data_IF_246162600009
#
_entry.id   IF_246162600009
#
_cell.length_a   1.000
_cell.length_b   1.000
_cell.length_c   1.000
_cell.angle_alpha   90.00
_cell.angle_beta   90.00
_cell.angle_gamma   90.00
#
_symmetry.space_group_name_H-M   'P 1'
#
loop_
_entity.id
_entity.type
_entity.pdbx_description
1 polymer ?
#
# COMPACT_ATOMS: atom_id res chain seq x y z
N UNK A 1 -3.65 2.84 -1.50
CA UNK A 1 -2.72 2.38 -0.57
C UNK A 1 -2.41 1.10 -0.99
N UNK A 2 -1.24 0.52 -1.15
CA UNK A 2 -1.23 -0.60 -1.63
C UNK A 2 0.17 -1.57 -1.29
N UNK A 3 -0.42 -2.67 -0.59
CA UNK A 3 0.71 -3.49 0.17
C UNK A 3 0.76 -4.44 -0.46
N UNK A 4 2.07 -5.04 -0.37
CA UNK A 4 2.59 -5.95 -0.40
C UNK A 4 3.32 -7.33 0.35
N UNK A 5 2.62 -8.45 1.07
CA UNK A 5 2.89 -9.10 1.51
C UNK A 5 4.01 -10.33 0.86
N UNK A 6 4.60 -11.12 1.56
CA UNK A 6 5.61 -12.28 0.79
C UNK A 6 5.82 -12.71 2.33
N UNK A 7 5.44 -14.51 2.11
CA UNK A 7 5.47 -15.42 2.95
C UNK A 7 6.66 -16.10 2.53
N UNK A 8 7.72 -16.05 3.47
CA UNK A 8 9.10 -17.01 3.33
C UNK A 8 9.77 -18.61 3.82
N UNK A 9 10.09 -18.95 2.40
CA UNK A 9 10.37 -20.58 2.44
C UNK A 9 10.85 -21.28 3.98
N UNK A 10 11.63 -20.40 4.64
CA UNK A 10 12.86 -20.45 6.19
C UNK A 10 11.34 -20.77 7.09
N UNK A 11 11.72 -22.04 8.15
CA UNK A 11 11.55 -22.29 9.12
C UNK A 11 11.51 -21.15 10.21
N UNK A 12 10.13 -20.63 10.66
CA UNK A 12 9.92 -19.67 11.44
C UNK A 12 8.92 -18.29 10.31
N UNK A 13 7.72 -18.39 10.70
CA UNK A 13 6.72 -16.70 10.60
C UNK A 13 6.97 -15.42 10.04
N UNK A 14 8.09 -15.44 9.10
CA UNK A 14 8.34 -13.90 9.35
C UNK A 14 7.88 -13.84 7.76
N UNK A 15 6.85 -12.84 7.82
CA UNK A 15 6.14 -12.12 7.02
C UNK A 15 6.79 -11.00 7.03
N UNK A 16 7.17 -10.75 5.62
CA UNK A 16 8.00 -8.95 5.22
C UNK A 16 6.04 -8.41 4.57
N UNK A 17 5.96 -6.94 5.29
CA UNK A 17 5.08 -6.58 4.83
C UNK A 17 5.91 -5.42 4.00
N UNK A 18 5.63 -4.82 2.97
CA UNK A 18 5.78 -3.79 2.39
C UNK A 18 4.74 -2.90 2.07
N UNK A 19 4.74 -1.69 2.65
CA UNK A 19 3.24 -0.80 2.91
C UNK A 19 4.23 0.73 1.97
N UNK A 20 3.32 0.99 0.80
CA UNK A 20 3.48 2.34 -0.37
C UNK A 20 2.82 2.82 0.05
N UNK A 21 3.18 4.27 -0.33
CA UNK A 21 2.69 5.89 -0.02
C UNK A 21 3.43 6.72 -0.84
N UNK A 22 2.77 8.04 -0.40
CA UNK A 22 3.53 9.35 -0.46
C UNK A 22 2.61 9.98 0.50
N UNK A 23 3.46 11.12 1.08
CA UNK A 23 3.09 12.07 1.92
C UNK A 23 2.40 13.80 1.18
N UNK A 24 1.28 14.07 1.29
CA UNK A 24 0.42 15.05 0.54
C UNK A 24 0.96 16.52 0.96
N UNK A 25 1.89 17.15 1.10
CA UNK A 25 2.83 17.89 1.45
C UNK A 25 1.97 19.22 1.04
N UNK A 26 1.64 19.25 -0.27
CA UNK A 26 0.66 20.35 -1.17
C UNK A 26 -0.46 20.23 -0.33
N UNK A 27 -1.57 19.16 0.65
CA UNK A 27 -2.40 19.22 1.51
C UNK A 27 -2.38 20.07 2.25
N UNK A 28 -0.85 20.37 3.10
CA UNK A 28 -0.67 21.08 4.71
C UNK A 28 -1.25 22.79 4.37
N UNK A 29 -1.49 23.18 2.91
CA UNK A 29 -1.98 24.56 3.17
C UNK A 29 -3.35 24.85 3.50
N UNK A 30 -3.80 23.54 3.24
CA UNK A 30 -5.79 23.84 4.11
C UNK A 30 -5.68 22.72 5.11
N UNK A 31 -4.69 21.18 5.11
CA UNK A 31 -4.95 20.88 6.73
C UNK A 31 -3.36 20.69 7.34
N UNK A 32 -3.31 21.75 8.43
CA UNK A 32 -1.10 21.38 8.13
C UNK A 32 -0.73 20.04 8.87
N UNK A 33 -1.74 19.20 10.05
CA UNK A 33 -1.71 18.20 10.26
C UNK A 33 -1.59 17.39 9.38
N UNK A 34 -1.94 16.85 8.06
CA UNK A 34 -2.04 15.94 6.69
C UNK A 34 -0.75 15.05 7.10
N UNK A 35 0.22 15.35 7.00
CA UNK A 35 1.60 15.47 6.57
C UNK A 35 2.12 14.64 8.33
N UNK A 36 2.41 15.53 9.35
CA UNK A 36 2.79 15.06 10.73
C UNK A 36 1.49 14.14 10.89
N UNK A 37 0.43 13.81 10.69
CA UNK A 37 -0.55 12.68 11.30
C UNK A 37 -0.04 11.41 10.50
N UNK A 38 0.39 11.57 9.09
CA UNK A 38 1.10 10.52 8.23
C UNK A 38 2.21 9.80 8.46
N UNK A 39 3.06 10.99 9.10
CA UNK A 39 4.63 10.53 9.77
C UNK A 39 4.30 9.61 11.21
N UNK A 40 3.27 10.17 11.78
CA UNK A 40 2.91 9.23 13.29
C UNK A 40 2.63 8.37 12.54
N UNK A 41 1.46 7.39 11.53
CA UNK A 41 0.76 5.91 11.45
C UNK A 41 2.45 5.38 10.98
N UNK A 42 3.01 5.97 9.68
CA UNK A 42 4.49 5.22 9.55
C UNK A 42 5.26 4.73 10.69
N UNK A 43 5.45 5.52 11.73
CA UNK A 43 6.07 5.35 13.13
C UNK A 43 5.19 4.13 13.47
N UNK A 44 3.99 4.16 13.95
CA UNK A 44 3.45 2.32 14.14
C UNK A 44 3.83 1.52 13.23
N UNK A 45 3.32 1.66 12.05
CA UNK A 45 4.14 0.93 11.11
C UNK A 45 5.21 0.02 11.02
N UNK A 46 6.36 1.18 11.12
CA UNK A 46 7.58 0.84 11.61
C UNK A 46 8.13 -0.20 12.43
N UNK A 47 7.13 0.36 13.66
CA UNK A 47 7.40 -0.13 15.44
C UNK A 47 6.86 -1.98 15.04
N UNK A 48 5.69 -2.22 14.40
CA UNK A 48 5.51 -3.68 13.86
C UNK A 48 6.11 -4.14 12.84
N UNK A 49 7.09 -4.19 12.57
CA UNK A 49 8.01 -4.64 11.15
C UNK A 49 7.97 -4.29 10.08
N UNK A 50 6.84 -3.41 9.97
CA UNK A 50 6.54 -2.85 8.56
C UNK A 50 7.46 -2.14 7.86
N UNK A 51 8.02 -2.75 6.71
CA UNK A 51 8.93 -1.69 5.48
C UNK A 51 8.19 -0.94 5.35
N UNK A 52 8.17 0.81 5.11
CA UNK A 52 7.80 1.29 4.04
C UNK A 52 8.53 1.99 3.21
N UNK A 53 7.89 2.16 1.85
CA UNK A 53 8.53 3.30 0.59
C UNK A 53 7.26 4.31 0.53
N UNK A 54 8.17 5.64 0.47
CA UNK A 54 7.75 6.99 0.14
C UNK A 54 8.03 7.29 -1.62
N UNK A 55 6.88 7.41 -2.42
CA UNK A 55 6.41 7.70 -3.35
C UNK A 55 6.90 9.36 -2.89
N UNK A 56 6.03 10.22 -4.25
CA UNK A 56 6.07 11.36 -4.28
C UNK A 56 4.62 11.86 -4.86
N UNK A 57 4.15 13.31 -4.66
CA UNK A 57 3.56 13.92 -5.43
C UNK A 57 3.83 15.05 -6.52
N UNK A 58 3.58 15.22 -7.51
CA UNK A 58 3.92 16.17 -8.18
C UNK A 58 3.02 17.02 -9.19
N UNK A 59 2.93 18.62 -8.90
CA UNK A 59 2.15 19.64 -9.41
C UNK A 59 2.42 19.09 -10.91
N UNK A 60 0.39 19.04 -11.37
CA UNK A 60 0.35 18.97 -13.43
C UNK A 60 -0.62 19.93 -13.27
N UNK A 61 -0.51 21.19 -13.76
CA UNK A 61 -1.34 22.13 -14.59
C UNK A 61 -2.16 21.45 -15.27
N UNK A 62 -4.10 21.76 -14.85
CA UNK A 62 -4.54 21.09 -15.40
C UNK A 62 -5.93 22.21 -16.05
N UNK A 63 -6.61 21.87 -17.26
CA UNK A 63 -7.46 22.60 -17.58
C UNK A 63 -8.87 21.63 -17.27
N UNK A 64 -9.63 22.54 -16.51
CA UNK A 64 -11.22 22.33 -16.31
C UNK A 64 -12.10 22.18 -17.69
N UNK A 65 -12.64 21.27 -17.62
CA UNK A 65 -13.43 21.24 -19.26
C UNK A 65 -14.88 21.93 -19.25
N UNK A 66 -14.98 22.49 -17.99
CA UNK A 66 -16.55 22.95 -17.76
C UNK A 66 -16.00 24.58 -17.77
N UNK A 67 -14.91 25.03 -17.52
CA UNK A 67 -14.91 26.34 -17.18
C UNK A 67 -13.63 27.29 -17.46
N UNK A 68 -13.28 26.26 -18.42
CA UNK A 68 -11.55 26.13 -19.03
C UNK A 68 -10.44 27.21 -18.31
N UNK A 69 -10.50 26.86 -16.68
CA UNK A 69 -10.12 27.09 -15.49
C UNK A 69 -8.86 26.72 -15.70
N UNK A 70 -7.58 27.17 -15.62
CA UNK A 70 -6.25 26.46 -15.24
C UNK A 70 -6.12 26.17 -13.60
N UNK A 71 -5.79 24.83 -13.27
CA UNK A 71 -5.67 24.70 -11.99
C UNK A 71 -4.54 23.82 -11.93
N UNK A 72 -3.52 23.74 -10.61
CA UNK A 72 -2.79 22.75 -10.21
C UNK A 72 -3.17 21.51 -9.34
N UNK A 73 -3.24 20.53 -10.03
CA UNK A 73 -3.59 18.80 -9.62
C UNK A 73 -2.35 18.42 -9.47
N UNK A 74 -1.95 17.69 -7.71
CA UNK A 74 -1.30 16.85 -7.31
C UNK A 74 -1.67 15.31 -7.84
N UNK A 75 -0.50 14.81 -8.44
CA UNK A 75 -1.24 13.20 -8.78
C UNK A 75 0.42 12.39 -7.74
N UNK A 76 -0.39 12.06 -7.39
CA UNK A 76 0.86 10.23 -6.86
C UNK A 76 1.64 10.03 -8.06
N UNK A 77 2.94 9.99 -8.04
CA UNK A 77 3.48 9.24 -8.92
C UNK A 77 4.69 8.47 -8.24
N UNK A 78 4.98 7.28 -9.22
CA UNK A 78 6.16 5.83 -8.59
C UNK A 78 5.72 4.92 -8.06
N UNK A 79 4.24 5.24 -6.93
CA UNK A 79 3.96 3.92 -5.88
C UNK A 79 3.83 2.60 -6.91
N UNK A 80 2.94 2.89 -7.87
CA UNK A 80 2.92 1.82 -8.58
C UNK A 80 3.89 0.77 -9.25
N UNK A 81 4.87 1.48 -10.10
CA UNK A 81 6.30 1.32 -10.43
C UNK A 81 7.21 0.49 -8.55
N UNK A 82 6.99 1.30 -8.33
CA UNK A 82 7.86 0.99 -7.23
C UNK A 82 7.47 -0.89 -6.24
N UNK A 83 6.06 -0.82 -6.28
CA UNK A 83 5.04 -1.86 -6.04
C UNK A 83 5.96 -3.14 -7.08
N UNK A 84 5.28 -2.68 -8.10
CA UNK A 84 5.74 -3.63 -9.42
C UNK A 84 7.47 -4.07 -9.19
N UNK A 85 8.03 -3.28 -8.70
CA UNK A 85 9.51 -3.60 -9.18
C UNK A 85 10.04 -4.38 -7.26
N UNK A 86 9.27 -3.80 -6.25
CA UNK A 86 9.15 -4.55 -5.13
C UNK A 86 9.07 -5.94 -5.27
N UNK A 87 7.73 -6.18 -5.68
CA UNK A 87 7.21 -7.83 -6.24
C UNK A 87 8.53 -8.63 -6.98
N UNK A 88 8.56 -8.36 -8.05
CA UNK A 88 9.61 -9.12 -8.79
C UNK A 88 10.78 -9.11 -8.37
N UNK A 89 11.54 -7.60 -6.96
CA UNK A 89 12.88 -8.01 -6.62
C UNK A 89 12.45 -9.51 -5.48
N UNK A 90 11.65 -9.30 -4.65
CA UNK A 90 11.44 -10.08 -3.66
C UNK A 90 10.83 -12.14 -4.80
N UNK A 91 10.76 -11.85 -5.63
CA UNK A 91 10.37 -13.57 -5.88
C UNK A 91 11.95 -13.99 -7.38
N UNK A 92 12.73 -12.63 -7.69
CA UNK A 92 14.21 -12.70 -8.42
C UNK A 92 14.78 -13.23 -7.29
N UNK A 93 14.88 -12.65 -5.93
CA UNK A 93 15.65 -13.02 -4.46
C UNK A 93 15.15 -14.57 -3.77
N UNK A 94 14.40 -15.54 -4.41
CA UNK A 94 13.38 -16.43 -3.98
C UNK A 94 13.48 -16.51 -2.90
N UNK A 95 12.65 -15.28 -2.26
CA UNK A 95 12.70 -14.50 -0.26
C UNK A 95 11.44 -15.30 -0.41
N UNK A 96 9.79 -15.52 -0.98
CA UNK A 96 8.79 -16.25 -0.38
C UNK A 96 8.48 -16.99 -1.91
N UNK A 97 7.57 -17.79 -1.56
CA UNK A 97 6.72 -18.97 -2.50
C UNK A 97 5.07 -18.05 -2.70
N UNK A 98 4.99 -17.05 -1.66
CA UNK A 98 3.51 -16.61 -1.79
C UNK A 98 3.14 -14.82 -1.90
N UNK A 99 2.84 -14.67 -2.30
CA UNK A 99 2.52 -13.06 -2.57
C UNK A 99 1.50 -12.36 -2.35
N UNK A 100 1.06 -11.70 -1.28
CA UNK A 100 -0.62 -11.08 -0.84
C UNK A 100 -0.13 -9.92 -1.52
N UNK A 101 -0.71 -9.59 -2.15
CA UNK A 101 -1.21 -7.71 -2.96
C UNK A 101 -2.48 -7.28 -2.36
N UNK A 102 -2.52 -6.59 -1.20
CA UNK A 102 -3.41 -5.07 -0.96
C UNK A 102 -3.59 -4.39 -1.94
N UNK A 103 -4.40 -4.67 -2.96
CA UNK A 103 -5.02 -3.42 -4.15
C UNK A 103 -6.33 -3.96 -4.69
N UNK A 104 -6.52 -2.96 -5.39
CA UNK A 104 -7.64 -3.03 -6.06
C UNK A 104 -7.38 -2.06 -7.31
N UNK A 105 -6.05 -1.95 -7.84
CA UNK A 105 -5.52 -1.20 -8.86
C UNK A 105 -5.07 -1.68 -9.80
N UNK A 106 -5.65 -1.63 -10.96
CA UNK A 106 -5.55 -2.33 -12.63
C UNK A 106 -4.21 -2.31 -13.23
N UNK A 107 -3.24 -0.79 -12.88
CA UNK A 107 -1.91 -0.54 -13.21
C UNK A 107 -0.79 -1.47 -12.68
N UNK A 108 -1.49 -2.64 -12.00
CA UNK A 108 -0.42 -3.91 -11.41
C UNK A 108 -0.80 -4.60 -12.29
N UNK A 109 -1.88 -5.05 -12.86
CA UNK A 109 -1.43 -6.13 -13.93
C UNK A 109 -0.88 -6.80 -14.49
N UNK A 110 -0.28 -5.77 -15.57
CA UNK A 110 1.52 -6.34 -15.90
C UNK A 110 2.19 -6.64 -15.34
N UNK A 111 2.19 -6.21 -13.73
CA UNK A 111 3.46 -6.90 -13.03
C UNK A 111 3.20 -8.62 -12.93
N UNK A 112 1.78 -8.45 -12.16
CA UNK A 112 1.22 -9.44 -12.13
C UNK A 112 1.56 -10.21 -13.46
N UNK A 113 1.33 -10.23 -14.15
CA UNK A 113 1.52 -11.31 -15.41
C UNK A 113 3.17 -11.53 -15.67
N UNK A 114 3.81 -10.53 -15.23
CA UNK A 114 5.28 -11.09 -15.86
C UNK A 114 5.76 -11.72 -14.58
N UNK A 115 5.47 -11.52 -13.34
CA UNK A 115 5.62 -12.60 -12.33
C UNK A 115 5.09 -14.00 -12.86
N UNK A 116 3.67 -14.45 -12.81
CA UNK A 116 3.37 -15.58 -13.04
C UNK A 116 4.02 -16.35 -14.58
N UNK A 117 4.35 -15.27 -15.37
CA UNK A 117 5.55 -16.33 -16.42
C UNK A 117 6.80 -16.37 -15.87
N UNK A 118 7.69 -15.62 -15.30
CA UNK A 118 8.46 -15.46 -14.66
C UNK A 118 9.09 -16.55 -13.79
N UNK A 119 7.93 -17.07 -12.69
CA UNK A 119 7.85 -17.74 -11.01
C UNK A 119 6.61 -18.33 -11.46
N UNK A 120 6.41 -19.39 -12.34
CA UNK A 120 5.73 -20.39 -12.21
C UNK A 120 5.03 -21.02 -11.25
N UNK A 121 6.04 -21.01 -10.06
CA UNK A 121 5.83 -22.15 -8.96
C UNK A 121 4.94 -21.33 -8.14
N UNK A 122 5.05 -19.43 -8.16
CA UNK A 122 4.55 -18.47 -6.77
C UNK A 122 3.10 -18.84 -6.92
N UNK A 123 2.66 -18.46 -5.65
CA UNK A 123 0.87 -18.53 -5.62
C UNK A 123 1.15 -16.50 -5.21
N UNK A 124 0.15 -16.39 -6.18
CA UNK A 124 -0.05 -14.79 -5.89
C UNK A 124 -1.95 -15.05 -5.34
N UNK A 125 -1.73 -13.96 -4.45
CA UNK A 125 -3.28 -13.79 -3.57
C UNK A 125 -3.28 -12.52 -3.94
N UNK A 126 -4.46 -11.85 -4.08
CA UNK A 126 -5.24 -10.01 -3.90
C UNK A 126 -5.96 -10.32 -3.24
N UNK A 127 -5.76 -8.89 -1.97
CA UNK A 127 -6.58 -8.51 -1.06
C UNK A 127 -7.30 -7.86 -1.71
N UNK A 128 -8.69 -7.53 -2.14
CA UNK A 128 -9.16 -6.13 -2.00
C UNK A 128 -9.82 -5.44 -1.21
N UNK A 129 -9.59 -4.30 -0.84
CA UNK A 129 -9.93 -3.11 0.50
C UNK A 129 -11.52 -3.45 0.02
N UNK A 130 -11.83 -2.70 0.95
CA UNK A 130 -13.96 -2.39 1.35
C UNK A 130 -13.83 -1.90 -0.17
N UNK A 131 -15.15 -2.07 -0.76
CA UNK A 131 -15.85 -1.83 -2.04
C UNK A 131 -14.20 -1.58 -2.98
N UNK A 132 -13.68 -1.81 -3.35
CA UNK A 132 -12.41 -2.06 -4.27
C UNK A 132 -11.88 -3.32 -5.13
N UNK A 133 -13.24 -3.59 -5.19
CA UNK A 133 -13.16 -5.25 -5.65
C UNK A 133 -12.95 -5.40 -7.31
N UNK A 134 -11.83 -5.74 -8.15
CA UNK A 134 -11.61 -5.57 -9.28
C UNK A 134 -11.61 -7.33 -10.10
N UNK A 135 -11.90 -7.17 -11.19
CA UNK A 135 -12.62 -8.47 -11.97
C UNK A 135 -11.14 -9.16 -12.49
N UNK A 136 -10.24 -8.10 -13.63
CA UNK A 136 -9.26 -8.48 -14.09
C UNK A 136 -7.95 -9.10 -12.55
N UNK A 137 -7.95 -8.39 -11.76
CA UNK A 137 -7.20 -8.65 -10.74
C UNK A 137 -7.52 -9.83 -10.04
N UNK A 138 -8.22 -10.49 -10.10
CA UNK A 138 -9.12 -11.21 -9.79
C UNK A 138 -8.98 -12.40 -10.34
N UNK A 139 -9.08 -12.58 -11.54
CA UNK A 139 -8.88 -13.39 -13.07
C UNK A 139 -7.40 -13.85 -12.86
N UNK A 140 -6.75 -13.09 -12.82
CA UNK A 140 -4.88 -13.10 -12.48
C UNK A 140 -4.93 -13.56 -11.30
N UNK A 141 -5.13 -13.39 -10.48
CA UNK A 141 -4.48 -13.57 -8.77
C UNK A 141 -5.05 -15.75 -8.96
N UNK A 142 -4.56 -16.45 -7.98
CA UNK A 142 -4.69 -17.80 -8.25
C UNK A 142 -6.43 -17.73 -6.63
N UNK A 143 -6.12 -16.58 -6.16
CA UNK A 143 -6.99 -16.63 -5.02
C UNK A 143 -7.58 -15.51 -4.58
N UNK A 144 -8.44 -15.00 -4.22
CA UNK A 144 -8.63 -13.25 -3.94
C UNK A 144 -9.46 -13.56 -3.18
N UNK A 145 -9.22 -12.64 -2.17
CA UNK A 145 -10.42 -12.10 -0.68
C UNK A 145 -10.78 -11.00 -0.47
N UNK A 146 -12.05 -10.75 -0.71
CA UNK A 146 -12.86 -8.82 -0.36
C UNK A 146 -12.77 -8.71 0.69
N UNK A 147 -11.99 -7.93 1.12
CA UNK A 147 -11.99 -7.31 3.15
C UNK A 147 -13.28 -6.93 3.08
N UNK A 148 -14.13 -7.18 4.43
CA UNK A 148 -15.72 -6.47 4.66
C UNK A 148 -15.14 -5.31 5.88
N UNK A 149 -16.22 -4.20 5.44
CA UNK A 149 -16.00 -3.32 6.14
C UNK A 149 -15.69 -3.37 8.08
N UNK A 150 -16.09 -4.69 8.52
CA UNK A 150 -15.93 -4.61 9.98
C UNK A 150 -14.34 -5.36 10.42
N UNK A 151 -13.92 -5.84 9.40
CA UNK A 151 -12.23 -6.52 9.16
C UNK A 151 -11.41 -5.09 9.76
N UNK A 152 -11.69 -3.51 9.42
CA UNK A 152 -11.45 -2.72 9.73
C UNK A 152 -11.07 -2.32 10.97
N UNK A 153 -12.27 -2.50 11.70
CA UNK A 153 -12.72 -1.95 12.92
C UNK A 153 -12.25 -2.82 13.86
N UNK A 154 -12.16 -3.94 13.60
CA UNK A 154 -11.78 -5.41 14.55
C UNK A 154 -9.85 -5.64 14.89
N UNK A 155 -9.10 -4.65 13.37
CA UNK A 155 -8.01 -4.88 13.22
C UNK A 155 -7.24 -3.20 13.54
N UNK A 156 -8.17 -2.19 13.97
CA UNK A 156 -7.62 -0.88 14.22
C UNK A 156 -6.15 -0.95 15.37
N UNK A 157 -5.43 0.08 14.85
CA UNK A 157 -3.70 -0.15 16.19
C UNK A 157 -4.35 0.32 17.56
N UNK A 158 -3.79 -0.17 18.43
CA UNK A 158 -4.31 0.38 19.76
C UNK A 158 -4.08 1.78 19.63
N UNK A 159 -5.17 2.40 20.71
CA UNK A 159 -5.49 3.89 21.27
C UNK A 159 -5.44 4.23 22.56
N UNK A 160 -3.96 4.48 22.99
CA UNK A 160 -2.66 5.07 22.37
C UNK A 160 -1.99 3.59 21.96
N UNK A 161 -0.99 3.74 20.48
CA UNK A 161 -0.16 2.99 20.33
C UNK A 161 1.64 3.72 21.33
N UNK A 162 1.72 1.66 21.81
CA UNK A 162 2.88 2.49 22.65
C UNK A 162 3.88 1.89 21.68
N UNK A 163 5.12 2.52 21.45
CA UNK A 163 6.38 2.85 20.87
C UNK A 163 7.47 1.61 21.53
N UNK A 164 8.51 0.92 20.53
CA UNK A 164 9.54 0.22 21.62
C UNK A 164 10.80 1.10 22.58
N UNK A 165 10.45 2.39 22.16
CA UNK A 165 10.59 3.00 23.39
C UNK A 165 9.88 3.99 24.39
N UNK A 166 9.06 3.34 24.66
CA UNK A 166 7.89 3.68 25.25
C UNK A 166 6.86 4.90 24.76
N UNK A 167 7.22 5.62 24.02
CA UNK A 167 6.63 6.84 23.44
C UNK A 167 4.99 6.05 22.95
N UNK A 168 4.18 6.86 23.89
CA UNK A 168 2.88 6.62 23.25
C UNK A 168 2.29 7.66 22.48
N UNK A 169 1.79 6.91 21.21
CA UNK A 169 0.95 8.10 19.94
C UNK A 169 -0.29 7.63 20.29
N UNK A 170 -1.00 8.77 20.13
CA UNK A 170 -2.74 8.96 20.08
C UNK A 170 -2.92 8.85 19.18
N UNK A 171 -4.35 8.17 18.38
CA UNK A 171 -4.80 8.71 17.62
C UNK A 171 -5.28 9.87 16.89
N UNK A 172 -5.36 10.51 15.98
CA UNK A 172 -5.51 11.83 15.53
C UNK A 172 -7.13 11.94 15.78
N UNK A 173 -7.65 12.79 16.56
CA UNK A 173 -9.29 13.14 16.15
C UNK A 173 -9.84 13.12 15.12
N UNK A 174 -9.62 13.46 14.28
CA UNK A 174 -9.46 13.48 12.20
C UNK A 174 -9.90 11.90 11.71
N UNK A 175 -9.44 10.93 12.63
CA UNK A 175 -9.25 9.57 12.21
C UNK A 175 -10.41 8.81 12.52
#
# INVERSE_FOLDING_TARGET
MSILYGNYRQKGNTNDIFYFSALAHHRQLIDPDTVPRHKKYLKCLRALGIVYQLSRFKPRETLCRNCHTKYIKHEEKETDVAIAAKLLEVLHLNKCDTIVLLTGDTDLAPAIKTAKTLFPKITIVCLFPYKRHNDELAKLSHTHIKIKAETYTKHQLADPFELPDGTKISKPPSW
#
